data_IF_758127811782
#
_entry.id   IF_758127811782
#
_cell.length_a   1.000
_cell.length_b   1.000
_cell.length_c   1.000
_cell.angle_alpha   90.00
_cell.angle_beta   90.00
_cell.angle_gamma   90.00
#
_symmetry.space_group_name_H-M   'P 1'
#
loop_
_entity.id
_entity.type
_entity.pdbx_description
1 polymer ?
#
# COMPACT_ATOMS: atom_id res chain seq x y z
N UNK A 1 11.53 2.07 4.77
CA UNK A 1 10.67 1.78 3.10
C UNK A 1 9.49 0.94 3.74
N UNK A 2 9.29 0.17 4.84
CA UNK A 2 8.57 -0.88 4.67
C UNK A 2 7.39 -0.23 5.09
N UNK A 3 7.04 0.53 5.78
CA UNK A 3 5.86 1.22 6.11
C UNK A 3 5.14 1.71 4.69
N UNK A 4 5.91 2.21 3.93
CA UNK A 4 5.87 3.07 2.62
C UNK A 4 5.58 1.51 1.57
N UNK A 5 5.81 0.78 1.44
CA UNK A 5 5.36 -0.48 0.86
C UNK A 5 4.18 -1.14 0.97
N UNK A 6 4.14 -1.45 2.07
CA UNK A 6 2.81 -1.63 3.18
C UNK A 6 1.57 -1.06 2.60
N UNK A 7 1.79 0.47 3.18
CA UNK A 7 1.24 1.40 2.12
C UNK A 7 0.96 1.42 0.80
N UNK A 8 1.18 1.26 -0.10
CA UNK A 8 1.30 0.83 -1.52
C UNK A 8 0.32 0.02 -1.26
N UNK A 9 1.21 -1.26 -0.57
CA UNK A 9 -0.33 -2.91 -0.76
C UNK A 9 -1.77 -2.74 -0.54
N UNK A 10 -2.12 -2.09 0.87
CA UNK A 10 -3.20 -1.63 1.33
C UNK A 10 -3.81 -1.02 0.12
N UNK A 11 -3.27 0.29 -0.39
CA UNK A 11 -4.03 0.83 -1.58
C UNK A 11 -4.41 -0.05 -2.98
N UNK A 12 -3.53 -1.20 -3.28
CA UNK A 12 -3.09 -1.89 -4.13
C UNK A 12 -2.55 -0.91 -5.56
N UNK A 13 -1.53 -0.24 -5.26
CA UNK A 13 -1.09 0.73 -5.72
C UNK A 13 0.27 -0.10 -6.10
N UNK A 14 0.79 -0.76 -7.64
CA UNK A 14 1.51 -1.15 -8.56
C UNK A 14 2.09 0.05 -8.90
N UNK A 15 2.33 1.13 -9.25
CA UNK A 15 2.98 2.16 -10.19
C UNK A 15 3.62 2.96 -9.36
N UNK A 16 4.97 2.09 -8.42
CA UNK A 16 5.54 3.44 -8.16
C UNK A 16 6.67 2.92 -7.85
N UNK A 17 8.02 3.28 -7.87
CA UNK A 17 9.43 3.14 -7.93
C UNK A 17 10.14 3.72 -7.03
N UNK A 18 11.16 3.80 -5.98
CA UNK A 18 12.45 3.90 -5.33
C UNK A 18 13.36 4.38 -6.03
N UNK A 19 14.26 3.56 -6.45
CA UNK A 19 15.25 3.13 -7.25
C UNK A 19 15.08 4.08 -8.95
N UNK A 20 13.58 3.98 -9.44
CA UNK A 20 13.48 5.01 -11.06
C UNK A 20 12.63 6.14 -10.40
N UNK A 21 12.82 6.70 -9.32
CA UNK A 21 12.31 7.93 -8.83
C UNK A 21 10.72 8.07 -9.56
N UNK A 22 9.91 6.92 -9.54
CA UNK A 22 8.36 6.94 -10.15
C UNK A 22 7.62 7.04 -8.83
N UNK A 23 6.59 8.19 -9.24
CA UNK A 23 5.34 8.34 -8.28
C UNK A 23 6.05 8.24 -6.68
N UNK A 24 7.15 8.75 -6.38
CA UNK A 24 7.85 9.08 -5.15
C UNK A 24 8.74 9.77 -5.12
N UNK A 25 8.71 10.87 -4.05
CA UNK A 25 9.51 11.43 -4.01
C UNK A 25 10.77 11.55 -2.17
N UNK A 26 11.85 12.11 -2.04
CA UNK A 26 12.67 11.53 -1.64
C UNK A 26 13.06 13.34 -0.75
N UNK A 27 12.69 12.85 0.18
CA UNK A 27 12.98 14.13 1.69
C UNK A 27 13.48 14.18 2.33
N UNK A 28 14.52 14.85 2.37
CA UNK A 28 15.67 14.93 3.10
C UNK A 28 15.67 16.19 4.43
N UNK A 29 16.23 15.56 5.64
CA UNK A 29 16.09 16.64 6.70
C UNK A 29 17.04 17.89 6.22
N UNK A 30 16.78 18.35 6.78
CA UNK A 30 17.59 20.49 6.53
C UNK A 30 18.85 20.40 7.61
N UNK A 31 18.23 19.67 9.02
CA UNK A 31 19.24 19.60 10.31
C UNK A 31 20.10 18.27 10.30
N UNK A 32 20.11 17.26 9.21
CA UNK A 32 20.79 16.02 9.21
C UNK A 32 20.65 15.83 8.20
N UNK A 33 21.22 15.82 6.87
CA UNK A 33 21.12 15.40 5.63
C UNK A 33 21.45 13.77 5.57
N UNK A 34 22.24 13.62 6.50
CA UNK A 34 23.00 12.11 6.44
C UNK A 34 22.10 10.87 6.80
N UNK A 35 20.54 11.43 7.87
CA UNK A 35 19.80 10.62 7.47
C UNK A 35 18.97 10.19 6.38
N UNK A 36 18.62 8.95 6.55
CA UNK A 36 17.75 8.04 5.43
C UNK A 36 16.76 8.92 4.77
N UNK A 37 16.38 9.21 4.16
CA UNK A 37 15.63 10.38 3.45
C UNK A 37 13.92 9.76 4.21
N UNK A 38 13.14 10.73 3.39
CA UNK A 38 11.56 10.03 3.91
C UNK A 38 11.42 9.90 2.93
N UNK A 39 10.52 8.79 2.15
CA UNK A 39 9.97 8.45 0.91
C UNK A 39 8.58 8.78 1.12
N UNK A 40 7.53 9.60 0.28
CA UNK A 40 6.68 10.39 -0.07
C UNK A 40 6.12 9.77 -1.33
N UNK A 41 5.03 8.49 -1.17
CA UNK A 41 4.34 8.38 -2.34
C UNK A 41 3.67 9.42 -2.91
N UNK A 42 3.19 9.85 -3.93
CA UNK A 42 2.39 10.43 -4.75
C UNK A 42 2.19 9.68 -6.37
N UNK A 43 0.59 10.94 -6.26
CA UNK A 43 0.10 9.82 -7.73
C UNK A 43 -0.48 8.67 -7.70
N UNK A 44 -1.66 8.41 -7.01
CA UNK A 44 -2.53 7.59 -6.81
C UNK A 44 -4.07 7.36 -7.52
N UNK A 45 -3.97 7.71 -8.92
CA UNK A 45 -5.02 7.52 -9.73
C UNK A 45 -4.86 5.63 -10.48
N UNK A 46 -3.66 5.63 -9.99
CA UNK A 46 -3.88 3.64 -10.92
C UNK A 46 -3.74 2.92 -9.41
N UNK A 47 -4.34 3.10 -8.24
CA UNK A 47 -4.23 2.39 -7.19
C UNK A 47 -5.56 1.71 -7.29
N UNK A 48 -5.55 0.32 -6.68
CA UNK A 48 -6.85 -0.39 -7.00
C UNK A 48 -8.20 -0.20 -5.70
N UNK A 49 -7.61 0.79 -4.93
CA UNK A 49 -8.38 1.54 -4.26
C UNK A 49 -9.57 2.13 -4.85
N UNK A 50 -9.09 2.99 -5.77
CA UNK A 50 -9.55 4.29 -6.58
C UNK A 50 -10.21 3.58 -8.06
N UNK A 51 -9.66 2.41 -8.61
CA UNK A 51 -10.01 1.56 -9.12
C UNK A 51 -10.94 2.49 -11.08
N UNK A 52 -9.84 3.34 -11.04
CA UNK A 52 -10.18 4.30 -11.73
C UNK A 52 -10.50 3.72 -13.56
N UNK A 53 -11.63 4.26 -14.05
CA UNK A 53 -12.14 3.79 -15.89
C UNK A 53 -10.81 3.47 -16.63
N UNK A 54 -9.77 4.57 -16.18
CA UNK A 54 -8.83 4.54 -17.49
C UNK A 54 -7.68 3.86 -16.80
N UNK A 55 -7.56 3.32 -15.73
CA UNK A 55 -6.40 2.71 -15.12
C UNK A 55 -5.83 1.15 -15.64
N UNK A 56 -5.28 0.93 -16.02
CA UNK A 56 -4.58 -0.55 -16.74
C UNK A 56 -4.01 -1.16 -15.64
N UNK A 57 -4.07 -2.85 -15.99
CA UNK A 57 -2.91 -3.32 -15.08
C UNK A 57 -1.55 -3.17 -15.31
N UNK A 58 -0.33 -3.54 -14.57
CA UNK A 58 0.39 -3.78 -14.97
C UNK A 58 0.99 -4.90 -15.34
N UNK A 59 1.27 -5.27 -16.57
CA UNK A 59 1.49 -6.11 -17.45
C UNK A 59 3.36 -6.97 -17.10
N UNK A 60 4.17 -5.43 -16.88
CA UNK A 60 5.23 -6.06 -16.03
C UNK A 60 5.10 -6.53 -14.72
N UNK A 61 3.99 -6.80 -13.81
CA UNK A 61 3.84 -7.62 -12.29
C UNK A 61 3.11 -8.53 -12.73
N UNK A 62 2.30 -9.04 -13.53
CA UNK A 62 1.66 -10.34 -14.61
C UNK A 62 -0.07 -10.07 -13.47
N UNK A 63 -0.27 -9.16 -13.20
CA UNK A 63 -1.85 -8.17 -12.79
C UNK A 63 -2.79 -8.45 -13.55
N UNK A 64 -3.99 -9.25 -13.36
CA UNK A 64 -5.05 -9.39 -14.35
C UNK A 64 -5.87 -7.67 -14.64
N UNK A 65 -6.06 -7.38 -13.30
CA UNK A 65 -7.26 -6.21 -12.63
C UNK A 65 -6.17 -5.26 -12.31
N UNK A 66 -6.51 -4.26 -12.04
CA UNK A 66 -5.93 -3.08 -11.38
C UNK A 66 -6.49 -2.89 -9.81
N UNK A 67 -7.50 -3.83 -9.54
CA UNK A 67 -7.51 -4.11 -8.03
C UNK A 67 -6.65 -5.18 -7.20
N UNK A 68 -5.84 -5.93 -8.51
CA UNK A 68 -5.24 -7.37 -7.60
C UNK A 68 -3.74 -6.61 -7.02
N UNK A 69 -3.78 -6.78 -5.51
CA UNK A 69 -2.85 -6.36 -4.77
C UNK A 69 -1.45 -6.75 -4.82
N UNK A 70 -0.37 -6.68 -5.17
CA UNK A 70 1.61 -7.18 -5.58
C UNK A 70 1.95 -6.36 -4.15
N UNK A 71 2.75 -6.76 -3.39
CA UNK A 71 3.50 -6.50 -2.18
C UNK A 71 4.94 -6.00 -3.37
N UNK A 72 5.43 -4.99 -3.27
CA UNK A 72 6.45 -4.57 -4.10
C UNK A 72 7.62 -4.33 -2.92
N UNK A 73 7.78 -4.34 -1.97
CA UNK A 73 8.69 -4.48 -1.00
C UNK A 73 9.39 -5.54 -0.92
N UNK A 74 10.60 -4.92 -0.73
CA UNK A 74 11.71 -6.49 -0.25
C UNK A 74 11.28 -6.93 1.19
N UNK A 75 11.53 -8.60 1.06
CA UNK A 75 11.65 -9.15 2.18
C UNK A 75 11.61 -8.69 3.50
N UNK A 76 11.00 -9.09 4.26
CA UNK A 76 11.12 -8.41 5.89
C UNK A 76 11.07 -10.36 7.23
N UNK A 77 11.92 -9.86 8.12
CA UNK A 77 11.91 -10.70 8.73
C UNK A 77 10.11 -11.09 9.53
N UNK A 78 9.87 -11.70 10.18
CA UNK A 78 8.62 -11.90 10.75
C UNK A 78 7.93 -10.62 11.43
N UNK A 79 8.95 -10.92 12.74
CA UNK A 79 9.09 -9.34 13.45
C UNK A 79 8.81 -7.94 13.02
N UNK A 80 9.66 -7.72 12.12
CA UNK A 80 9.92 -6.38 11.44
C UNK A 80 8.39 -6.06 10.91
N UNK A 81 8.45 -7.25 10.14
CA UNK A 81 7.16 -6.88 9.37
C UNK A 81 5.69 -6.88 10.24
N UNK A 82 5.82 -7.49 11.06
CA UNK A 82 4.48 -7.25 12.06
C UNK A 82 4.87 -6.12 13.20
N UNK A 83 6.08 -5.46 13.43
CA UNK A 83 5.81 -4.24 13.83
C UNK A 83 5.20 -3.34 13.12
N UNK A 84 5.49 -3.25 11.80
CA UNK A 84 4.71 -2.28 10.79
C UNK A 84 3.44 -2.65 10.59
N UNK A 85 2.95 -3.97 10.27
CA UNK A 85 1.30 -3.97 10.09
C UNK A 85 0.77 -3.56 11.63
N UNK A 86 1.24 -3.51 12.95
CA UNK A 86 0.73 -3.44 14.19
C UNK A 86 0.29 -1.55 14.28
N UNK A 87 1.06 -0.92 13.72
CA UNK A 87 0.95 0.62 13.02
C UNK A 87 -0.12 0.55 12.36
N UNK A 88 -0.51 -0.35 10.91
CA UNK A 88 -1.22 -0.47 10.40
C UNK A 88 -3.06 -0.67 11.15
N UNK A 89 -3.38 -1.96 12.08
CA UNK A 89 -3.70 -2.12 12.69
C UNK A 89 -4.59 -1.14 13.34
N UNK A 90 -3.95 -0.66 14.08
CA UNK A 90 -4.14 0.68 15.12
C UNK A 90 -4.54 1.62 14.43
N UNK A 91 -4.32 2.04 13.11
CA UNK A 91 -5.20 2.67 12.38
C UNK A 91 -6.67 2.26 11.66
N UNK A 92 -7.12 1.16 11.77
CA UNK A 92 -7.95 0.83 11.04
C UNK A 92 -9.00 1.69 11.02
N UNK A 93 -9.41 1.84 11.78
CA UNK A 93 -10.87 2.65 12.27
C UNK A 93 -10.81 4.07 11.38
N UNK A 94 -9.65 4.94 11.90
CA UNK A 94 -9.31 5.90 11.37
C UNK A 94 -9.19 6.44 10.14
N UNK A 95 -8.64 5.03 9.26
CA UNK A 95 -8.31 5.28 7.46
C UNK A 95 -10.23 4.90 7.19
N UNK A 96 -10.56 3.89 7.49
CA UNK A 96 -11.80 3.37 7.38
C UNK A 96 -12.60 4.72 7.74
N UNK A 97 -12.61 5.37 8.73
CA UNK A 97 -13.60 7.36 9.24
C UNK A 97 -13.13 8.08 8.08
N UNK A 98 -11.99 7.78 7.79
CA UNK A 98 -11.86 9.26 6.21
C UNK A 98 -12.75 8.90 5.28
N UNK A 99 -12.76 7.42 4.52
CA UNK A 99 -13.85 7.42 3.59
C UNK A 99 -15.37 7.51 4.43
N UNK A 100 -15.76 7.00 5.35
CA UNK A 100 -16.84 6.94 5.49
C UNK A 100 -17.59 8.40 5.91
N UNK A 101 -16.72 9.09 6.58
CA UNK A 101 -16.95 10.84 6.57
C UNK A 101 -16.80 11.62 5.56
N UNK A 102 -16.45 11.07 4.58
CA UNK A 102 -16.59 12.00 2.93
C UNK A 102 -17.83 12.55 2.27
N UNK A 103 -17.93 13.58 2.54
CA UNK A 103 -19.73 13.57 2.09
C UNK A 103 -19.67 13.80 0.74
N UNK A 104 -18.72 13.85 -0.17
CA UNK A 104 -18.64 14.22 -1.94
C UNK A 104 -18.56 12.88 -2.39
N UNK A 105 -18.00 11.50 -1.83
CA UNK A 105 -18.31 10.56 -2.61
C UNK A 105 -20.16 9.47 -2.14
N UNK A 106 -20.54 9.37 -2.85
CA UNK A 106 -21.56 8.57 -2.83
C UNK A 106 -21.13 7.22 -2.26
N UNK A 107 -22.39 6.86 -1.55
CA UNK A 107 -22.05 5.22 -0.42
C UNK A 107 -22.27 5.05 -1.50
N UNK A 108 -22.36 3.83 -2.58
CA UNK A 108 -22.21 3.00 -3.21
C UNK A 108 -20.56 2.59 -3.40
N UNK A 109 -19.18 3.88 -4.09
CA UNK A 109 -18.49 3.72 -3.98
C UNK A 109 -17.73 3.74 -2.83
N UNK A 110 -17.86 4.65 -1.49
CA UNK A 110 -17.27 4.51 -0.03
C UNK A 110 -17.73 2.97 0.35
N UNK A 111 -18.44 2.16 0.38
CA UNK A 111 -18.95 1.11 0.21
C UNK A 111 -18.03 0.08 -0.47
N UNK A 112 -17.35 -0.11 -1.76
CA UNK A 112 -16.26 -0.88 -2.25
C UNK A 112 -15.39 -0.19 -2.36
N UNK A 113 -15.04 0.69 -2.28
CA UNK A 113 -13.36 1.18 -0.67
C UNK A 113 -13.33 1.11 0.45
N UNK A 114 -14.07 0.72 0.96
CA UNK A 114 -14.12 0.20 2.69
C UNK A 114 -14.22 -1.19 2.58
N UNK A 115 -14.79 -1.98 1.67
CA UNK A 115 -14.64 -3.31 1.35
C UNK A 115 -13.23 -3.79 0.62
N UNK A 116 -12.94 -2.89 0.34
CA UNK A 116 -11.23 -3.27 -0.34
C UNK A 116 -10.32 -2.87 0.28
N UNK A 117 -10.45 -2.25 1.25
CA UNK A 117 -9.52 -2.00 2.79
C UNK A 117 -9.85 -3.23 3.53
N UNK A 118 -11.06 -3.21 3.99
CA UNK A 118 -11.56 -4.34 5.04
C UNK A 118 -10.54 -5.87 4.41
N UNK A 119 -10.39 -6.05 3.00
CA UNK A 119 -9.22 -7.50 2.44
C UNK A 119 -8.16 -6.94 3.26
N UNK A 120 -7.94 -5.92 2.87
CA UNK A 120 -6.43 -5.82 3.11
C UNK A 120 -6.41 -5.88 5.11
N UNK A 121 -7.32 -5.67 5.67
CA UNK A 121 -7.13 -5.22 7.50
C UNK A 121 -7.48 -7.08 7.63
N UNK A 122 -7.90 -7.99 6.82
CA UNK A 122 -7.93 -9.02 7.02
C UNK A 122 -7.17 -9.75 6.99
N UNK A 123 -6.34 -9.85 5.43
CA UNK A 123 -5.28 -10.47 5.21
C UNK A 123 -3.99 -10.39 6.47
N UNK A 124 -3.81 -8.99 6.85
CA UNK A 124 -3.02 -8.83 8.12
C UNK A 124 -2.69 -9.27 9.13
N UNK A 125 -4.06 -9.79 9.44
CA UNK A 125 -4.59 -10.52 10.67
C UNK A 125 -4.64 -12.16 10.62
N UNK A 126 -3.91 -12.16 9.40
CA UNK A 126 -3.57 -13.99 9.17
C UNK A 126 -1.93 -14.30 8.95
N UNK A 127 -1.55 -14.81 10.17
CA UNK A 127 -0.04 -14.85 9.70
C UNK A 127 0.04 -16.00 8.52
N UNK A 128 -0.43 -16.46 8.09
CA UNK A 128 0.19 -17.50 6.84
C UNK A 128 0.17 -16.39 5.79
N UNK A 129 -1.08 -15.27 5.46
CA UNK A 129 -1.08 -14.69 4.60
C UNK A 129 -0.19 -13.83 4.62
N UNK A 130 0.36 -12.78 5.86
CA UNK A 130 1.54 -12.45 6.25
C UNK A 130 2.45 -12.82 5.63
N UNK A 131 3.39 -13.92 6.04
CA UNK A 131 4.22 -14.97 5.33
C UNK A 131 4.52 -14.83 4.06
N UNK A 132 3.34 -15.61 3.12
CA UNK A 132 2.87 -15.88 2.07
C UNK A 132 3.29 -14.44 1.29
N UNK A 133 2.59 -13.14 1.64
CA UNK A 133 2.50 -11.87 1.02
C UNK A 133 3.94 -11.30 0.59
N UNK A 134 4.57 -10.87 2.09
CA UNK A 134 5.43 -9.87 3.05
C UNK A 134 7.04 -10.44 2.72
N UNK A 135 7.51 -11.63 2.72
CA UNK A 135 8.34 -12.94 3.15
C UNK A 135 8.55 -13.39 1.66
N UNK A 136 7.97 -14.69 1.36
CA UNK A 136 8.16 -15.32 0.64
C UNK A 136 8.01 -15.33 -1.16
N UNK A 137 6.63 -14.23 -0.92
CA UNK A 137 6.29 -13.60 -2.51
C UNK A 137 6.69 -12.09 -2.93
N UNK A 138 7.72 -11.52 -1.73
CA UNK A 138 8.01 -10.47 -1.30
C UNK A 138 9.06 -10.11 -2.73
N UNK A 139 9.58 -8.95 -3.27
CA UNK A 139 10.25 -8.94 -4.46
C UNK A 139 11.33 -9.21 -3.69
N UNK A 140 12.26 -9.68 -5.17
CA UNK A 140 13.71 -10.52 -4.59
C UNK A 140 15.10 -9.25 -5.71
N UNK A 141 14.08 -8.85 -6.16
CA UNK A 141 15.02 -7.92 -7.46
C UNK A 141 14.38 -6.83 -7.88
#
# INVERSE_FOLDING_TARGET
MTRVAVFEYMIGNTDWSVPNNHNIELVFSRENPALMPFAVPYDFDYCGLVDASYAVPADVIGTEKVTERVYRGFPRNMDEIQETLDLFRSKKDNVLGVIRNFVLLPDKIKNGMIRYLEEFFRIIENKNDVKSIFIDNARTS
#
